data_IF_544960140235
#
_entry.id   IF_544960140235
#
_cell.length_a   1.000
_cell.length_b   1.000
_cell.length_c   1.000
_cell.angle_alpha   90.00
_cell.angle_beta   90.00
_cell.angle_gamma   90.00
#
_symmetry.space_group_name_H-M   'P 1'
#
loop_
_entity.id
_entity.type
_entity.pdbx_description
1 polymer ?
#
# COMPACT_ATOMS: atom_id res chain seq x y z
N UNK A 1 17.77 -5.04 -18.38
CA UNK A 1 18.66 -5.77 -17.15
C UNK A 1 18.54 -7.53 -16.99
N UNK A 2 18.60 -8.30 -17.43
CA UNK A 2 18.50 -9.71 -17.47
C UNK A 2 19.15 -10.16 -15.60
N UNK A 3 18.52 -9.84 -14.56
CA UNK A 3 19.23 -9.85 -12.70
C UNK A 3 18.95 -11.53 -13.30
N UNK A 4 19.95 -12.44 -13.00
CA UNK A 4 19.49 -13.57 -12.57
C UNK A 4 20.07 -14.10 -10.97
N UNK A 5 20.33 -13.35 -10.24
CA UNK A 5 20.13 -13.01 -8.57
C UNK A 5 18.85 -13.34 -8.09
N UNK A 6 18.55 -14.02 -6.55
CA UNK A 6 17.65 -13.41 -6.17
C UNK A 6 17.53 -12.07 -5.64
N UNK A 7 15.74 -11.57 -4.96
CA UNK A 7 15.75 -10.19 -4.93
C UNK A 7 16.48 -9.69 -4.20
N UNK A 8 16.82 -10.51 -2.99
CA UNK A 8 17.48 -10.03 -1.74
C UNK A 8 19.05 -9.75 -2.21
N UNK A 9 19.54 -10.15 -3.13
CA UNK A 9 20.74 -9.60 -3.80
C UNK A 9 20.77 -8.62 -4.21
N UNK A 10 20.28 -8.27 -4.79
CA UNK A 10 19.59 -6.97 -5.58
C UNK A 10 19.04 -5.80 -4.13
N UNK A 11 18.49 -6.30 -3.44
CA UNK A 11 18.32 -5.26 -2.01
C UNK A 11 19.92 -4.61 -1.63
N UNK A 12 20.88 -5.77 -1.71
CA UNK A 12 22.30 -5.31 -1.12
C UNK A 12 22.90 -3.99 -2.17
N UNK A 13 22.79 -4.67 -3.39
CA UNK A 13 23.59 -4.33 -4.47
C UNK A 13 22.84 -2.43 -4.84
N UNK A 14 21.20 -2.44 -4.48
CA UNK A 14 21.05 -0.85 -4.48
C UNK A 14 21.28 -0.06 -3.22
N UNK A 15 21.32 -0.98 -2.38
CA UNK A 15 21.55 0.17 -0.83
C UNK A 15 20.61 1.15 -0.20
N UNK A 16 19.54 1.08 -0.77
CA UNK A 16 17.95 1.37 -0.98
C UNK A 16 16.74 0.53 -1.19
N UNK A 17 16.25 -0.25 -0.92
CA UNK A 17 14.82 -0.57 -0.53
C UNK A 17 13.77 0.08 0.07
N UNK A 18 12.97 0.93 -0.28
CA UNK A 18 12.18 1.72 0.45
C UNK A 18 11.21 0.50 1.28
N UNK A 19 11.06 -0.22 2.51
CA UNK A 19 10.28 -0.93 2.73
C UNK A 19 9.35 0.14 3.79
N UNK A 20 7.92 -0.52 3.23
CA UNK A 20 6.83 0.63 3.96
C UNK A 20 6.42 -0.80 5.68
N UNK A 21 7.44 -0.35 6.42
CA UNK A 21 7.47 -1.15 8.06
C UNK A 21 5.99 -0.45 8.29
N UNK A 22 4.62 -1.59 8.19
CA UNK A 22 3.65 -1.39 8.90
C UNK A 22 2.83 -2.94 9.14
N UNK A 23 1.49 -2.54 9.81
CA UNK A 23 0.83 -3.81 10.12
C UNK A 23 0.46 -4.24 8.84
N UNK A 24 -0.65 -5.24 8.75
CA UNK A 24 -1.50 -5.83 7.69
C UNK A 24 -2.43 -5.22 7.96
N UNK A 25 -2.98 -4.24 8.60
CA UNK A 25 -3.97 -3.87 9.01
C UNK A 25 -3.79 -2.58 8.32
N UNK A 26 -2.96 -2.29 8.32
CA UNK A 26 -2.01 -0.33 8.15
C UNK A 26 -1.92 -0.82 6.43
N UNK A 27 -1.43 -1.84 6.08
CA UNK A 27 -1.28 -2.16 4.50
C UNK A 27 -2.72 -2.01 3.89
N UNK A 28 -3.43 -2.78 4.61
CA UNK A 28 -5.13 -2.72 4.08
C UNK A 28 -5.43 -1.16 3.79
N UNK A 29 -5.41 -0.39 4.99
CA UNK A 29 -5.98 1.03 4.84
C UNK A 29 -5.23 1.74 3.27
N UNK A 30 -4.38 1.20 3.42
CA UNK A 30 -3.88 1.60 1.81
C UNK A 30 -4.77 1.52 0.80
N UNK A 31 -5.46 0.43 0.76
CA UNK A 31 -5.79 -0.61 -0.65
C UNK A 31 -7.44 0.26 -0.26
N UNK A 32 -7.76 0.75 0.93
CA UNK A 32 -8.94 1.55 1.13
C UNK A 32 -9.15 2.97 0.74
N UNK A 33 -7.79 3.57 0.68
CA UNK A 33 -7.43 4.81 -0.19
C UNK A 33 -8.20 4.48 -1.38
N UNK A 34 -7.36 4.13 -2.19
CA UNK A 34 -7.93 3.84 -3.68
C UNK A 34 -8.84 2.75 -3.94
N UNK A 35 -9.85 2.18 -2.97
CA UNK A 35 -11.10 2.49 -3.18
C UNK A 35 -12.20 3.33 -3.31
N UNK A 36 -11.61 4.03 -1.71
CA UNK A 36 -12.52 5.22 -1.72
C UNK A 36 -12.13 6.54 -2.94
N UNK A 37 -11.32 6.23 -3.75
CA UNK A 37 -10.75 6.93 -4.96
C UNK A 37 -11.75 6.65 -6.39
N UNK A 38 -12.16 5.18 -6.26
CA UNK A 38 -13.10 4.77 -7.35
C UNK A 38 -12.38 3.64 -7.50
N UNK A 39 -11.18 2.99 -7.64
CA UNK A 39 -10.06 1.78 -7.93
C UNK A 39 -11.21 0.54 -7.59
N UNK A 40 -11.05 -0.63 -8.28
CA UNK A 40 -11.16 -1.35 -8.08
C UNK A 40 -10.46 -2.65 -7.77
N UNK A 41 -10.56 -3.49 -6.74
CA UNK A 41 -9.57 -4.32 -5.96
C UNK A 41 -9.14 -5.90 -7.18
N UNK A 42 -8.73 -5.95 -7.44
CA UNK A 42 -8.53 -7.23 -7.97
C UNK A 42 -8.15 -8.55 -6.89
N UNK A 43 -8.83 -9.35 -7.07
CA UNK A 43 -8.49 -10.99 -6.11
C UNK A 43 -7.67 -11.41 -6.44
N UNK A 44 -6.73 -11.58 -7.42
CA UNK A 44 -5.02 -11.93 -8.10
C UNK A 44 -4.25 -11.55 -7.19
N UNK A 45 -4.49 -9.70 -6.43
CA UNK A 45 -3.28 -9.11 -5.86
C UNK A 45 -3.31 -9.41 -4.74
N UNK A 46 -4.83 -9.00 -4.16
CA UNK A 46 -5.31 -8.98 -2.51
C UNK A 46 -6.56 -10.15 -2.08
N UNK A 47 -6.18 -10.84 -0.95
CA UNK A 47 -7.37 -12.03 -0.33
C UNK A 47 -8.10 -11.09 0.35
N UNK A 48 -8.42 -9.96 0.29
CA UNK A 48 -9.91 -9.43 0.73
C UNK A 48 -10.34 -8.55 -0.03
N UNK A 49 -11.57 -8.03 0.20
CA UNK A 49 -12.61 -7.35 -0.69
C UNK A 49 -12.52 -5.67 -0.11
N UNK A 50 -13.55 -5.01 -0.89
CA UNK A 50 -13.28 -3.48 -1.29
C UNK A 50 -13.62 -3.19 0.52
N UNK A 51 -14.90 -3.96 1.11
CA UNK A 51 -15.59 -3.28 2.53
C UNK A 51 -14.59 -3.86 3.58
N UNK A 52 -13.55 -4.73 3.25
CA UNK A 52 -12.75 -5.14 4.42
C UNK A 52 -11.40 -3.75 4.51
N UNK A 53 -11.51 -3.62 3.78
CA UNK A 53 -10.30 -2.79 3.21
C UNK A 53 -10.79 -1.21 3.25
N UNK A 54 -11.87 -0.67 3.51
CA UNK A 54 -12.37 0.64 3.86
C UNK A 54 -12.44 0.17 5.37
N UNK A 55 -13.20 -0.75 5.91
CA UNK A 55 -13.31 -1.34 7.42
C UNK A 55 -11.81 -1.07 7.86
N UNK A 56 -10.59 -1.12 7.40
CA UNK A 56 -9.45 -1.11 7.77
C UNK A 56 -8.89 0.27 7.67
N UNK A 57 -9.26 1.16 6.73
CA UNK A 57 -9.30 2.63 6.21
C UNK A 57 -9.90 3.60 7.83
N UNK A 58 -11.10 2.55 7.90
CA UNK A 58 -11.80 3.69 9.23
C UNK A 58 -10.91 3.37 10.66
N UNK A 59 -10.47 2.57 10.56
CA UNK A 59 -9.62 1.77 11.90
C UNK A 59 -8.48 2.80 12.08
N UNK A 60 -7.62 3.20 10.77
CA UNK A 60 -6.66 3.56 10.52
C UNK A 60 -6.49 4.88 10.32
N UNK A 61 -7.12 5.69 10.59
CA UNK A 61 -7.64 7.30 10.23
C UNK A 61 -6.13 8.13 10.03
N UNK A 62 -5.06 7.50 10.73
CA UNK A 62 -3.58 7.84 10.54
C UNK A 62 -2.93 7.76 9.40
N UNK A 63 -3.45 6.08 8.32
CA UNK A 63 -3.35 6.11 6.96
C UNK A 63 -3.78 7.25 6.06
N UNK A 64 -5.04 7.84 6.40
CA UNK A 64 -5.86 8.98 5.48
C UNK A 64 -5.10 10.44 5.92
N UNK A 65 -4.64 10.07 6.90
CA UNK A 65 -3.90 11.51 7.52
C UNK A 65 -2.50 11.72 7.08
N UNK A 66 -1.60 10.43 6.74
CA UNK A 66 -0.52 10.77 6.34
C UNK A 66 -0.13 10.73 4.76
N UNK A 67 -1.90 10.49 3.86
CA UNK A 67 -1.66 10.35 2.26
C UNK A 67 -1.92 11.47 2.07
N UNK A 68 -3.41 11.96 3.02
CA UNK A 68 -3.42 13.80 2.69
C UNK A 68 -1.70 14.88 2.91
N UNK A 69 -0.78 14.27 3.76
CA UNK A 69 0.38 15.10 4.58
C UNK A 69 1.43 15.02 2.92
N UNK A 70 1.73 13.46 2.42
CA UNK A 70 2.71 13.32 1.86
C UNK A 70 1.95 13.83 0.23
N UNK A 71 0.95 13.27 -0.03
CA UNK A 71 0.00 13.38 -1.68
C UNK A 71 -0.94 14.78 -1.27
N UNK A 72 -0.45 16.03 -0.73
CA UNK A 72 -1.63 17.09 -1.20
C UNK A 72 -2.56 17.73 -2.29
N UNK A 73 -1.31 17.18 -3.24
CA UNK A 73 -2.27 17.49 -4.72
C UNK A 73 -2.92 15.93 -5.45
N UNK A 74 -2.97 15.30 -4.44
CA UNK A 74 -4.23 14.06 -5.03
C UNK A 74 -5.68 13.84 -4.01
N UNK A 75 -6.89 14.24 -4.64
CA UNK A 75 -7.64 13.90 -3.98
C UNK A 75 -8.03 12.43 -3.89
N UNK A 76 -9.21 12.46 -2.14
CA UNK A 76 -9.34 11.32 -1.81
C UNK A 76 -11.32 11.09 -2.13
#
# INVERSE_FOLDING_TARGET
IDFKGEVTELRRLIGLFPSWECTKAQDRAVYGLAVKRGEKLSQDDVSFNEEQALEALKKHPEIEKLFRETFPFIDL
#
